data_IF_749195359196
#
_entry.id   IF_749195359196
#
_cell.length_a   1.000
_cell.length_b   1.000
_cell.length_c   1.000
_cell.angle_alpha   90.00
_cell.angle_beta   90.00
_cell.angle_gamma   90.00
#
_symmetry.space_group_name_H-M   'P 1'
#
loop_
_entity.id
_entity.type
_entity.pdbx_description
1 polymer ?
#
# COMPACT_ATOMS: atom_id res chain seq x y z
N UNK A 1 -37.99 10.99 -28.08
CA UNK A 1 -37.67 10.54 -29.36
C UNK A 1 -36.54 11.29 -29.53
N UNK A 2 -35.44 11.14 -29.70
CA UNK A 2 -34.07 11.39 -30.10
C UNK A 2 -34.32 11.96 -31.53
N UNK A 3 -33.62 13.75 -31.97
CA UNK A 3 -34.09 14.46 -32.69
C UNK A 3 -32.64 13.81 -34.00
N UNK A 4 -33.32 13.77 -35.26
CA UNK A 4 -32.24 12.99 -35.90
C UNK A 4 -31.46 14.09 -36.82
N UNK A 5 -30.26 14.17 -36.69
CA UNK A 5 -29.51 14.90 -37.57
C UNK A 5 -28.66 14.79 -38.61
N UNK A 6 -29.27 14.98 -39.45
CA UNK A 6 -29.39 14.68 -41.07
C UNK A 6 -28.18 15.61 -42.07
N UNK A 7 -27.62 16.75 -41.74
CA UNK A 7 -26.84 17.99 -41.95
C UNK A 7 -25.77 17.16 -41.89
N UNK A 8 -24.92 17.20 -43.14
CA UNK A 8 -23.58 16.57 -43.05
C UNK A 8 -22.93 16.99 -44.84
N UNK A 9 -21.82 17.24 -44.48
CA UNK A 9 -20.86 17.82 -45.46
C UNK A 9 -19.57 16.44 -46.09
N UNK A 10 -19.61 16.13 -46.72
CA UNK A 10 -18.42 15.02 -47.17
C UNK A 10 -17.66 15.10 -48.28
N UNK A 11 -16.47 14.81 -47.98
CA UNK A 11 -15.43 15.21 -49.62
C UNK A 11 -14.78 13.99 -49.43
N UNK A 12 -14.25 13.67 -50.47
CA UNK A 12 -13.39 12.10 -50.21
C UNK A 12 -12.39 12.14 -51.27
N UNK A 13 -11.30 11.18 -51.25
CA UNK A 13 -10.08 10.78 -51.91
C UNK A 13 -10.72 9.57 -52.17
N UNK A 14 -9.61 8.79 -53.03
CA UNK A 14 -9.06 7.37 -53.46
C UNK A 14 -9.15 6.45 -52.12
N UNK A 15 -8.39 7.39 -50.69
CA UNK A 15 -8.04 6.46 -49.68
C UNK A 15 -8.17 6.91 -48.51
N UNK A 16 -9.19 7.87 -48.47
CA UNK A 16 -9.78 9.02 -47.33
C UNK A 16 -11.02 9.09 -47.42
N UNK A 17 -12.23 9.42 -46.56
CA UNK A 17 -13.20 10.33 -46.47
C UNK A 17 -13.55 11.18 -45.22
N UNK A 18 -13.64 12.56 -45.73
CA UNK A 18 -13.35 13.72 -44.69
C UNK A 18 -15.01 13.84 -44.56
N UNK A 19 -15.60 13.99 -43.06
CA UNK A 19 -17.32 14.12 -42.87
C UNK A 19 -17.42 14.94 -41.93
N UNK A 20 -18.21 15.86 -42.41
CA UNK A 20 -18.42 17.09 -41.32
C UNK A 20 -19.54 16.69 -40.88
N UNK A 21 -19.67 16.98 -39.92
CA UNK A 21 -20.87 16.79 -39.08
C UNK A 21 -21.44 18.07 -37.98
N UNK A 22 -22.21 19.38 -38.82
CA UNK A 22 -22.30 20.67 -37.91
C UNK A 22 -23.19 20.03 -36.52
N UNK A 23 -22.66 20.36 -35.46
CA UNK A 23 -22.94 20.07 -34.15
C UNK A 23 -23.74 21.56 -33.13
N UNK A 24 -24.81 22.55 -33.40
CA UNK A 24 -24.61 23.03 -33.00
C UNK A 24 -25.63 23.29 -31.94
N UNK A 25 -26.01 22.60 -30.96
CA UNK A 25 -27.08 22.62 -30.23
C UNK A 25 -26.41 21.85 -28.88
N UNK A 26 -25.93 21.43 -28.66
CA UNK A 26 -24.96 20.84 -27.38
C UNK A 26 -23.36 21.11 -27.73
N UNK A 27 -22.46 20.80 -26.69
CA UNK A 27 -21.60 20.26 -25.98
C UNK A 27 -21.15 19.03 -26.53
N UNK A 28 -20.37 18.81 -27.20
CA UNK A 28 -20.01 17.25 -27.58
C UNK A 28 -18.99 16.84 -26.56
N UNK A 29 -19.57 15.29 -26.26
CA UNK A 29 -18.86 14.55 -25.38
C UNK A 29 -17.56 13.45 -26.12
N UNK A 30 -16.72 13.22 -25.80
CA UNK A 30 -15.71 12.22 -26.10
C UNK A 30 -16.45 10.79 -26.71
N UNK A 31 -17.03 10.64 -25.58
CA UNK A 31 -18.16 9.16 -25.11
C UNK A 31 -19.05 9.07 -26.07
N UNK A 32 -19.60 10.42 -26.67
CA UNK A 32 -20.84 10.54 -27.62
C UNK A 32 -20.41 10.13 -28.62
N UNK A 33 -19.38 9.87 -29.64
CA UNK A 33 -18.39 9.18 -30.61
C UNK A 33 -18.59 8.08 -30.74
N UNK A 34 -18.94 7.60 -31.77
CA UNK A 34 -18.29 5.70 -31.75
C UNK A 34 -18.62 5.14 -33.25
N UNK A 35 -17.08 4.99 -33.34
CA UNK A 35 -16.85 4.59 -34.78
C UNK A 35 -16.37 3.52 -35.16
N UNK A 36 -16.88 2.83 -36.27
CA UNK A 36 -16.75 1.65 -36.16
C UNK A 36 -16.88 1.01 -37.79
N UNK A 37 -15.97 0.02 -38.37
CA UNK A 37 -15.81 -0.43 -39.78
C UNK A 37 -17.16 0.05 -40.60
N UNK A 38 -18.19 -0.02 -40.67
CA UNK A 38 -19.09 0.51 -41.57
C UNK A 38 -20.32 1.12 -40.93
N UNK A 39 -20.14 1.65 -39.24
CA UNK A 39 -21.09 2.00 -38.61
C UNK A 39 -20.36 3.48 -37.49
N UNK A 40 -21.19 4.37 -38.26
CA UNK A 40 -20.84 5.67 -37.59
C UNK A 40 -21.73 6.51 -36.52
N UNK A 41 -21.89 6.91 -35.57
CA UNK A 41 -23.05 7.21 -34.91
C UNK A 41 -22.14 8.31 -33.71
N UNK A 42 -22.55 9.53 -33.72
CA UNK A 42 -22.66 10.81 -32.77
C UNK A 42 -23.97 10.74 -32.10
N UNK A 43 -23.40 10.55 -30.77
CA UNK A 43 -24.47 10.70 -29.41
C UNK A 43 -24.83 11.76 -28.65
N UNK A 44 -25.51 13.21 -28.65
CA UNK A 44 -25.68 13.93 -27.56
C UNK A 44 -27.19 14.41 -27.80
N UNK A 45 -27.52 13.95 -26.39
CA UNK A 45 -28.93 13.83 -26.26
C UNK A 45 -29.58 15.41 -26.38
N UNK A 46 -30.75 15.95 -26.92
CA UNK A 46 -31.35 14.96 -27.43
C UNK A 46 -30.99 14.71 -28.88
N UNK A 47 -29.85 15.04 -29.65
CA UNK A 47 -29.27 14.93 -30.88
C UNK A 47 -28.99 13.73 -30.95
N UNK A 48 -29.28 13.16 -32.49
CA UNK A 48 -28.35 11.40 -32.65
C UNK A 48 -28.26 11.93 -33.92
N UNK A 49 -26.79 11.52 -34.49
CA UNK A 49 -26.15 11.05 -35.92
C UNK A 49 -26.18 9.74 -36.11
N UNK A 50 -26.67 9.15 -37.05
CA UNK A 50 -25.79 7.72 -37.83
C UNK A 50 -26.12 7.51 -38.57
N UNK A 51 -25.12 6.63 -39.56
CA UNK A 51 -24.96 6.49 -40.74
C UNK A 51 -23.79 5.30 -40.79
N UNK A 52 -24.22 4.61 -41.60
CA UNK A 52 -23.71 3.17 -42.02
C UNK A 52 -23.16 3.46 -43.86
N UNK A 53 -22.09 3.42 -43.36
CA UNK A 53 -20.84 3.46 -44.45
C UNK A 53 -20.48 2.57 -45.82
N UNK A 54 -21.30 3.31 -47.16
CA UNK A 54 -21.03 2.22 -47.86
C UNK A 54 -19.92 0.86 -48.06
N UNK A 55 -18.85 1.26 -47.90
CA UNK A 55 -17.77 0.29 -47.82
C UNK A 55 -17.08 0.33 -46.32
N UNK A 56 -15.90 -1.11 -45.83
CA UNK A 56 -15.64 -0.58 -44.76
C UNK A 56 -14.71 0.19 -44.31
N UNK A 57 -14.40 0.60 -42.97
CA UNK A 57 -13.20 1.94 -43.26
C UNK A 57 -12.26 1.01 -41.96
N UNK A 58 -11.35 1.36 -41.92
CA UNK A 58 -10.37 1.18 -40.64
C UNK A 58 -9.86 1.86 -39.77
N UNK A 59 -10.78 1.43 -38.72
CA UNK A 59 -11.25 1.78 -37.36
C UNK A 59 -10.07 2.69 -36.43
N UNK A 60 -9.17 1.37 -36.51
CA UNK A 60 -7.61 2.34 -35.57
C UNK A 60 -6.94 3.14 -36.15
N UNK A 61 -6.68 3.56 -37.76
CA UNK A 61 -6.30 4.61 -38.29
C UNK A 61 -7.14 6.03 -38.61
N UNK A 62 -8.70 5.47 -38.83
CA UNK A 62 -9.63 6.23 -38.57
C UNK A 62 -9.43 7.50 -36.97
N UNK A 63 -9.78 8.87 -37.73
CA UNK A 63 -9.82 9.75 -36.31
C UNK A 63 -11.20 10.83 -36.19
N UNK A 64 -11.35 10.63 -35.22
CA UNK A 64 -12.71 11.98 -34.56
C UNK A 64 -12.01 13.30 -34.67
N UNK A 65 -12.31 14.26 -34.86
CA UNK A 65 -11.99 15.32 -33.93
C UNK A 65 -13.31 16.44 -33.75
N UNK A 66 -13.40 17.08 -32.34
CA UNK A 66 -14.43 17.93 -32.14
C UNK A 66 -13.71 19.27 -32.53
N UNK A 67 -14.37 20.27 -33.32
CA UNK A 67 -13.95 21.90 -33.59
C UNK A 67 -14.69 22.18 -33.26
N UNK A 68 -15.23 23.66 -32.99
CA UNK A 68 -15.93 24.80 -33.32
C UNK A 68 -17.62 24.26 -33.19
N UNK A 69 -18.10 23.27 -32.63
CA UNK A 69 -19.24 22.65 -32.57
C UNK A 69 -19.56 22.07 -33.87
N UNK A 70 -18.46 21.49 -34.61
CA UNK A 70 -18.73 20.51 -35.45
C UNK A 70 -17.84 19.32 -35.20
N UNK A 71 -18.20 18.35 -35.84
CA UNK A 71 -17.36 16.79 -35.70
C UNK A 71 -17.16 16.67 -37.18
N UNK A 72 -15.57 16.64 -36.61
CA UNK A 72 -14.97 16.28 -38.48
C UNK A 72 -14.30 14.53 -38.19
N UNK A 73 -14.56 13.74 -38.78
CA UNK A 73 -14.44 12.41 -39.30
C UNK A 73 -13.05 12.77 -40.19
N UNK A 74 -12.01 11.68 -39.93
CA UNK A 74 -11.41 11.78 -41.18
C UNK A 74 -11.17 10.06 -40.90
N UNK A 75 -11.40 9.58 -42.23
CA UNK A 75 -11.92 8.27 -42.16
C UNK A 75 -10.73 7.52 -43.44
N UNK A 76 -10.50 6.85 -42.87
CA UNK A 76 -9.81 5.43 -43.81
C UNK A 76 -10.53 4.55 -44.16
N UNK A 77 -10.35 4.08 -46.01
CA UNK A 77 -11.17 2.97 -46.67
C UNK A 77 -9.67 2.01 -46.57
N UNK A 78 -10.73 0.92 -46.43
CA UNK A 78 -9.91 -0.45 -46.27
C UNK A 78 -9.50 -0.79 -47.96
N UNK A 79 -10.24 -0.40 -48.29
CA UNK A 79 -10.36 -0.81 -49.92
C UNK A 79 -10.00 0.66 -50.73
N UNK A 80 -9.07 1.01 -51.83
CA UNK A 80 -9.01 2.39 -52.32
C UNK A 80 -10.41 2.36 -53.23
N UNK A 81 -11.28 2.49 -53.26
CA UNK A 81 -12.29 2.49 -53.92
C UNK A 81 -13.31 4.44 -54.18
N UNK A 82 -13.21 4.81 -55.15
CA UNK A 82 -14.32 6.22 -55.26
C UNK A 82 -15.67 5.63 -54.92
N UNK A 83 -16.22 6.21 -53.31
CA UNK A 83 -17.81 6.00 -53.11
C UNK A 83 -18.69 7.02 -54.02
N UNK A 84 -20.06 6.26 -54.09
CA UNK A 84 -20.66 7.28 -54.69
C UNK A 84 -21.94 7.78 -53.87
N UNK A 85 -21.91 7.04 -53.01
CA UNK A 85 -22.79 7.35 -52.02
C UNK A 85 -22.42 7.31 -50.62
N UNK A 86 -22.06 8.08 -49.08
CA UNK A 86 -20.72 7.74 -48.19
C UNK A 86 -22.53 6.80 -47.61
N UNK A 87 -23.57 6.72 -47.44
CA UNK A 87 -24.70 5.82 -46.79
C UNK A 87 -24.44 4.85 -47.49
N UNK A 88 -24.93 3.44 -47.20
CA UNK A 88 -25.76 2.84 -48.26
C UNK A 88 -27.17 2.90 -48.40
N UNK A 89 -27.30 3.59 -50.07
CA UNK A 89 -28.99 4.09 -50.16
C UNK A 89 -30.01 3.14 -50.05
N UNK A 90 -30.16 1.76 -49.96
CA UNK A 90 -30.91 0.62 -50.37
C UNK A 90 -30.85 -0.33 -49.21
N UNK A 91 -29.91 -0.07 -47.37
CA UNK A 91 -30.36 -1.25 -46.98
C UNK A 91 -31.36 -1.80 -46.37
N UNK A 92 -31.82 -2.72 -46.36
CA UNK A 92 -32.69 -3.62 -45.82
C UNK A 92 -33.20 -3.51 -44.17
N UNK A 93 -33.86 -2.74 -43.60
CA UNK A 93 -34.20 -2.97 -42.25
C UNK A 93 -33.48 -3.86 -41.21
N UNK A 94 -33.66 -5.14 -41.92
CA UNK A 94 -32.46 -5.90 -41.37
C UNK A 94 -31.34 -5.70 -41.54
N UNK A 95 -30.77 -5.83 -42.74
CA UNK A 95 -29.16 -5.36 -42.71
C UNK A 95 -28.92 -4.01 -41.93
N UNK A 96 -29.32 -3.01 -41.68
CA UNK A 96 -28.98 -1.96 -40.95
C UNK A 96 -28.42 -2.54 -39.39
N UNK A 97 -29.88 -3.71 -39.03
CA UNK A 97 -29.85 -3.82 -37.69
C UNK A 97 -28.81 -4.80 -37.15
N UNK A 98 -28.31 -5.22 -37.94
CA UNK A 98 -27.06 -6.70 -38.69
C UNK A 98 -25.94 -5.80 -38.35
N UNK A 99 -25.51 -4.75 -39.03
CA UNK A 99 -24.64 -4.01 -39.31
C UNK A 99 -24.23 -3.28 -37.64
N UNK A 100 -25.52 -2.41 -37.21
CA UNK A 100 -25.17 -2.22 -35.82
C UNK A 100 -24.92 -3.01 -34.86
N UNK A 101 -25.48 -4.18 -34.37
CA UNK A 101 -24.86 -5.31 -33.63
C UNK A 101 -24.06 -5.54 -33.78
N UNK A 102 -23.57 -6.12 -35.16
CA UNK A 102 -22.04 -6.54 -35.36
C UNK A 102 -20.94 -5.41 -34.88
N UNK A 103 -20.92 -4.02 -35.46
CA UNK A 103 -20.39 -2.65 -34.91
C UNK A 103 -20.03 -2.79 -33.04
N UNK A 104 -21.20 -3.00 -32.89
CA UNK A 104 -21.42 -3.19 -30.80
C UNK A 104 -20.66 -4.13 -30.57
N UNK A 105 -21.10 -5.22 -31.05
CA UNK A 105 -20.13 -6.54 -30.24
C UNK A 105 -18.62 -6.75 -30.79
N UNK A 106 -18.11 -6.60 -31.87
CA UNK A 106 -16.70 -6.01 -32.43
C UNK A 106 -16.28 -4.80 -31.65
N UNK A 107 -17.01 -4.18 -31.31
CA UNK A 107 -16.12 -2.50 -30.01
C UNK A 107 -15.82 -3.28 -28.60
N UNK A 108 -17.00 -4.18 -28.29
CA UNK A 108 -16.83 -4.83 -27.30
C UNK A 108 -15.71 -5.95 -27.00
N UNK A 109 -16.09 -6.60 -27.99
CA UNK A 109 -14.38 -7.98 -27.99
C UNK A 109 -13.70 -6.99 -28.26
N UNK A 110 -13.10 -5.93 -28.78
CA UNK A 110 -11.68 -5.65 -29.13
C UNK A 110 -11.65 -4.91 -27.58
N UNK A 111 -12.40 -4.12 -26.83
CA UNK A 111 -12.55 -3.89 -25.61
C UNK A 111 -12.15 -4.62 -24.36
N UNK A 112 -12.53 -5.72 -25.14
CA UNK A 112 -12.22 -7.22 -23.74
C UNK A 112 -10.91 -7.48 -24.14
N UNK A 113 -10.94 -7.63 -25.38
CA UNK A 113 -8.81 -8.52 -25.65
C UNK A 113 -7.97 -7.27 -25.77
N UNK A 114 -7.90 -6.15 -25.33
CA UNK A 114 -7.50 -5.37 -24.98
C UNK A 114 -7.30 -5.01 -23.40
N UNK A 115 -8.50 -5.21 -22.77
CA UNK A 115 -8.19 -5.68 -21.51
C UNK A 115 -7.39 -6.66 -20.72
N UNK A 116 -7.82 -7.29 -21.38
CA UNK A 116 -7.13 -9.12 -21.40
C UNK A 116 -5.67 -8.71 -21.57
N UNK A 117 -5.16 -7.75 -22.93
CA UNK A 117 -3.89 -7.53 -23.34
C UNK A 117 -2.76 -6.89 -21.78
N UNK A 118 -3.65 -5.46 -21.58
CA UNK A 118 -3.26 -4.66 -20.07
C UNK A 118 -2.63 -5.26 -19.04
N UNK A 119 -3.96 -6.35 -19.03
CA UNK A 119 -3.77 -7.14 -17.45
C UNK A 119 -3.08 -8.06 -17.53
N UNK A 120 -3.03 -9.21 -19.07
CA UNK A 120 -1.40 -9.49 -18.99
C UNK A 120 -0.15 -9.29 -19.00
N UNK A 121 0.02 -8.30 -19.37
CA UNK A 121 1.02 -6.94 -19.30
C UNK A 121 1.69 -6.31 -17.91
N UNK A 122 0.06 -6.16 -17.19
CA UNK A 122 0.93 -5.67 -15.77
C UNK A 122 1.13 -6.80 -14.82
N UNK A 123 0.73 -8.32 -15.16
CA UNK A 123 1.10 -9.48 -14.68
C UNK A 123 2.45 -9.58 -14.62
N UNK A 124 2.75 -9.61 -16.03
CA UNK A 124 4.17 -9.93 -16.15
C UNK A 124 5.20 -9.13 -16.06
N UNK A 125 4.83 -7.46 -15.58
CA UNK A 125 6.18 -6.80 -15.08
C UNK A 125 6.39 -6.96 -14.02
N UNK A 126 4.59 -7.62 -13.02
CA UNK A 126 5.01 -7.95 -11.61
C UNK A 126 5.85 -9.08 -11.01
N UNK A 127 5.46 -9.98 -11.98
CA UNK A 127 6.21 -11.34 -12.28
C UNK A 127 7.93 -11.01 -12.37
N UNK A 128 8.22 -10.22 -13.30
CA UNK A 128 9.67 -10.14 -13.42
C UNK A 128 9.95 -9.32 -12.71
N UNK A 129 9.51 -8.29 -11.88
CA UNK A 129 9.85 -7.70 -10.88
C UNK A 129 10.29 -8.43 -9.54
N UNK A 130 9.23 -9.36 -8.98
CA UNK A 130 9.72 -10.20 -8.28
C UNK A 130 10.68 -11.09 -8.55
N UNK A 131 10.78 -11.93 -9.54
CA UNK A 131 11.71 -12.63 -9.98
C UNK A 131 13.36 -11.69 -9.71
N UNK A 132 13.16 -10.64 -10.43
CA UNK A 132 14.24 -9.49 -10.02
C UNK A 132 14.68 -9.39 -8.73
N UNK A 133 13.80 -9.59 -7.59
CA UNK A 133 14.12 -9.00 -6.29
C UNK A 133 14.61 -10.87 -5.73
N UNK A 134 14.08 -11.82 -6.05
CA UNK A 134 14.49 -12.91 -5.65
C UNK A 134 15.82 -13.02 -6.45
N UNK A 135 16.36 -12.92 -7.66
CA UNK A 135 17.51 -12.95 -7.81
C UNK A 135 18.62 -12.45 -7.14
N UNK A 136 18.30 -11.10 -6.86
CA UNK A 136 18.75 -10.36 -5.85
C UNK A 136 19.27 -11.05 -4.16
N UNK A 137 18.37 -10.83 -3.87
CA UNK A 137 18.72 -11.95 -2.11
C UNK A 137 19.42 -13.41 -2.71
N UNK A 138 18.75 -14.06 -3.25
CA UNK A 138 19.71 -15.72 -3.64
C UNK A 138 20.95 -15.43 -3.86
N UNK A 139 21.46 -14.00 -4.63
CA UNK A 139 22.71 -13.92 -4.61
C UNK A 139 23.54 -13.01 -3.38
N UNK A 140 22.93 -12.36 -3.00
CA UNK A 140 23.25 -11.74 -1.22
C UNK A 140 23.26 -13.42 -0.69
N UNK A 141 22.13 -14.10 -0.50
CA UNK A 141 22.57 -15.52 0.32
C UNK A 141 23.92 -16.34 0.10
N UNK A 142 23.91 -16.46 -1.29
CA UNK A 142 25.14 -17.41 -1.82
C UNK A 142 26.56 -16.71 -1.31
N UNK A 143 26.45 -15.70 -1.20
CA UNK A 143 27.37 -14.18 -0.82
C UNK A 143 27.60 -14.52 0.66
N UNK A 144 27.15 -14.55 1.44
CA UNK A 144 26.76 -14.62 3.08
C UNK A 144 27.37 -16.38 3.14
N UNK A 145 26.24 -17.00 2.76
CA UNK A 145 27.32 -18.80 2.68
C UNK A 145 28.43 -18.67 2.35
N UNK A 146 29.10 -18.15 1.47
CA UNK A 146 30.65 -18.35 0.88
C UNK A 146 31.30 -17.77 1.84
N UNK A 147 31.13 -16.76 2.27
CA UNK A 147 31.72 -15.84 3.80
C UNK A 147 31.58 -16.96 4.92
N UNK A 148 30.83 -17.33 5.11
CA UNK A 148 30.80 -18.66 6.17
C UNK A 148 31.88 -19.45 6.57
N UNK A 149 31.47 -20.19 4.93
CA UNK A 149 31.95 -21.24 5.01
C UNK A 149 33.53 -20.94 4.47
N UNK A 150 34.32 -19.67 4.46
CA UNK A 150 35.85 -19.65 4.30
C UNK A 150 35.84 -19.17 5.44
N UNK A 151 35.34 -18.27 6.64
CA UNK A 151 35.55 -18.75 7.71
C UNK A 151 35.25 -19.71 8.79
N UNK A 152 34.59 -20.72 8.43
CA UNK A 152 34.47 -21.95 8.67
C UNK A 152 35.74 -22.81 9.03
N UNK A 153 36.38 -22.81 7.51
CA UNK A 153 37.57 -23.13 6.78
C UNK A 153 38.48 -22.62 7.23
N UNK A 154 38.90 -21.78 7.41
CA UNK A 154 40.02 -20.45 8.20
C UNK A 154 40.11 -21.24 9.84
N UNK A 155 38.68 -21.57 10.50
CA UNK A 155 39.12 -22.12 11.65
C UNK A 155 39.25 -23.20 11.89
N UNK A 156 38.57 -24.29 11.05
CA UNK A 156 39.18 -25.59 11.05
C UNK A 156 40.90 -25.36 10.90
N UNK A 157 41.02 -25.25 10.10
CA UNK A 157 42.70 -25.10 9.62
C UNK A 157 43.43 -24.69 10.75
N UNK A 158 42.68 -23.62 11.34
CA UNK A 158 43.84 -22.90 12.41
C UNK A 158 43.80 -23.75 13.96
N UNK A 159 42.56 -24.71 14.40
CA UNK A 159 42.51 -25.92 15.09
C UNK A 159 43.32 -27.19 14.70
N UNK A 160 43.36 -27.37 13.75
CA UNK A 160 44.86 -28.73 13.43
C UNK A 160 45.74 -28.36 13.36
N UNK A 161 46.46 -27.04 12.79
CA UNK A 161 47.55 -26.10 13.43
C UNK A 161 47.78 -26.26 14.68
N UNK A 162 47.29 -25.80 15.80
CA UNK A 162 47.37 -25.60 16.96
C UNK A 162 47.05 -27.24 17.89
N UNK A 163 46.60 -28.19 17.34
CA UNK A 163 46.63 -29.73 17.09
C UNK A 163 47.61 -29.83 16.99
N UNK A 164 48.63 -29.81 15.69
CA UNK A 164 49.67 -30.25 16.05
C UNK A 164 51.20 -29.76 16.33
N UNK A 165 51.45 -28.49 16.66
CA UNK A 165 52.04 -27.40 17.19
C UNK A 165 51.97 -28.27 19.05
N UNK A 166 50.54 -28.45 19.62
CA UNK A 166 50.60 -28.85 20.86
C UNK A 166 51.59 -30.70 20.96
N UNK A 167 51.08 -31.16 19.49
CA UNK A 167 51.35 -32.38 19.85
C UNK A 167 52.85 -32.75 19.72
N UNK A 168 53.81 -31.64 18.88
CA UNK A 168 55.10 -31.24 18.77
C UNK A 168 55.90 -30.60 20.59
N UNK A 169 55.13 -29.91 21.30
CA UNK A 169 54.72 -29.95 22.31
C UNK A 169 55.45 -30.70 23.15
N UNK A 170 54.33 -31.50 23.06
CA UNK A 170 54.28 -32.44 23.93
C UNK A 170 55.41 -33.14 23.78
N UNK A 171 55.66 -33.91 22.50
CA UNK A 171 57.12 -34.25 22.32
C UNK A 171 58.30 -33.74 22.77
N UNK A 172 58.47 -32.81 22.62
CA UNK A 172 59.69 -32.04 23.29
C UNK A 172 59.35 -31.85 24.81
N UNK A 173 58.54 -31.77 25.02
CA UNK A 173 58.60 -31.89 27.13
C UNK A 173 58.74 -32.66 27.30
N UNK A 174 58.26 -34.29 26.66
CA UNK A 174 58.91 -35.96 26.85
C UNK A 174 60.40 -35.68 26.95
N UNK A 175 60.86 -35.25 26.57
CA UNK A 175 62.36 -35.25 26.24
C UNK A 175 63.69 -34.40 27.04
N UNK A 176 63.08 -33.76 28.22
CA UNK A 176 63.45 -32.84 29.37
C UNK A 176 63.49 -33.85 30.49
N UNK A 177 64.92 -34.27 31.27
CA UNK A 177 64.77 -34.53 32.51
C UNK A 177 64.72 -33.63 33.45
N UNK A 178 63.99 -33.51 34.49
CA UNK A 178 63.62 -32.95 35.86
C UNK A 178 65.49 -32.61 36.70
N UNK A 179 65.89 -31.54 36.91
CA UNK A 179 66.06 -31.30 38.02
C UNK A 179 65.49 -29.96 39.45
N UNK A 180 65.34 -30.56 40.46
CA UNK A 180 65.04 -30.22 41.67
C UNK A 180 66.07 -29.33 42.42
N UNK A 181 65.08 -28.62 42.49
CA UNK A 181 65.86 -27.54 43.77
C UNK A 181 65.64 -26.89 44.46
N UNK A 182 65.35 -27.29 45.74
CA UNK A 182 64.78 -27.07 46.91
C UNK A 182 65.10 -25.96 48.24
N UNK A 183 64.38 -24.84 49.14
CA UNK A 183 64.65 -24.54 50.15
C UNK A 183 63.07 -23.37 50.21
N UNK A 184 62.96 -23.16 51.56
CA UNK A 184 61.79 -21.69 52.25
C UNK A 184 62.75 -21.46 53.13
N UNK A 185 61.86 -20.42 53.75
CA UNK A 185 62.04 -18.72 53.91
C UNK A 185 62.54 -18.04 55.00
N UNK A 186 62.73 -16.96 54.67
CA UNK A 186 63.55 -15.98 55.38
C UNK A 186 62.65 -14.21 55.39
N UNK A 187 61.67 -13.23 56.63
CA UNK A 187 61.35 -12.55 56.63
C UNK A 187 61.79 -10.90 56.60
N UNK A 188 61.61 -10.35 55.81
CA UNK A 188 61.64 -8.70 57.23
C UNK A 188 60.55 -7.43 56.55
N UNK A 189 59.96 -6.90 57.20
CA UNK A 189 59.34 -5.47 57.31
C UNK A 189 60.62 -4.71 57.30
N UNK A 190 60.14 -3.82 56.40
CA UNK A 190 60.58 -1.76 56.26
C UNK A 190 59.77 -1.20 56.08
N UNK A 191 59.40 0.01 56.70
CA UNK A 191 58.91 1.36 56.25
C UNK A 191 59.26 2.06 55.31
N UNK A 192 58.28 2.90 54.89
CA UNK A 192 58.60 4.50 54.26
C UNK A 192 57.52 5.03 54.23
N UNK A 193 57.10 6.06 54.70
CA UNK A 193 56.28 7.12 54.54
C UNK A 193 56.92 8.31 53.87
N UNK A 194 55.75 9.33 53.23
CA UNK A 194 55.50 10.90 53.06
C UNK A 194 54.54 11.23 52.73
N UNK A 195 54.03 12.40 53.77
CA UNK A 195 53.05 12.91 54.01
C UNK A 195 52.27 13.91 52.93
N UNK A 196 51.24 14.67 52.62
CA UNK A 196 50.78 15.83 52.67
C UNK A 196 48.70 15.62 52.82
N UNK A 197 48.14 15.69 53.80
CA UNK A 197 47.23 16.95 54.42
C UNK A 197 46.27 18.07 53.07
N UNK A 198 45.63 18.31 53.53
CA UNK A 198 44.46 18.23 54.99
C UNK A 198 43.41 18.54 55.34
N UNK A 199 42.35 18.48 56.29
CA UNK A 199 41.75 19.34 56.73
C UNK A 199 39.58 19.13 56.64
N UNK A 200 38.40 19.15 57.68
CA UNK A 200 38.48 19.42 58.74
C UNK A 200 36.95 19.31 59.07
N UNK A 201 36.81 18.57 60.58
CA UNK A 201 36.00 19.04 61.61
C UNK A 201 34.19 19.40 61.28
N UNK A 202 33.28 18.48 62.15
CA UNK A 202 33.58 17.92 63.53
C UNK A 202 32.45 17.65 64.17
N UNK A 203 32.36 16.38 64.81
CA UNK A 203 31.49 16.84 66.14
C UNK A 203 29.54 16.69 66.13
N UNK A 204 28.76 15.93 66.71
CA UNK A 204 28.99 15.36 68.39
C UNK A 204 27.68 14.11 68.34
N UNK A 205 27.66 13.72 69.28
CA UNK A 205 26.30 12.69 70.77
C UNK A 205 25.31 12.45 70.34
N UNK A 206 24.69 11.60 71.06
CA UNK A 206 24.63 11.28 72.12
C UNK A 206 23.60 9.66 72.08
N UNK A 207 24.04 8.66 73.24
CA UNK A 207 22.81 7.99 74.40
C UNK A 207 21.80 7.06 74.07
N UNK A 208 21.54 6.26 74.37
CA UNK A 208 21.43 5.24 75.29
C UNK A 208 19.76 5.25 75.44
N UNK A 209 18.90 4.27 75.31
CA UNK A 209 19.18 2.45 76.58
C UNK A 209 18.40 1.35 76.64
N UNK A 210 19.11 0.13 76.64
CA UNK A 210 18.78 -0.88 77.55
C UNK A 210 17.42 -1.72 77.07
N UNK A 211 17.35 -2.73 77.09
CA UNK A 211 16.44 -3.73 77.41
C UNK A 211 17.00 -5.33 77.34
N UNK A 212 17.42 -6.20 77.98
CA UNK A 212 18.05 -7.17 78.26
C UNK A 212 16.51 -8.74 77.84
N UNK A 213 16.73 -9.52 78.20
CA UNK A 213 18.02 -10.96 78.16
C UNK A 213 17.47 -12.07 77.79
N UNK A 214 18.44 -12.81 76.94
CA UNK A 214 18.27 -14.23 76.39
C UNK A 214 19.36 -14.66 76.26
N UNK A 215 19.91 -15.77 77.31
CA UNK A 215 20.91 -16.78 77.34
C UNK A 215 21.31 -17.58 75.65
N UNK A 216 22.89 -17.67 75.89
CA UNK A 216 23.52 -18.81 75.27
C UNK A 216 24.66 -18.65 75.02
N UNK A 217 26.08 -18.24 74.98
CA UNK A 217 27.25 -18.00 75.12
C UNK A 217 27.69 -19.30 74.55
N UNK A 218 27.80 -19.96 73.06
CA UNK A 218 29.30 -21.14 72.68
C UNK A 218 29.93 -20.27 72.11
N UNK A 219 30.68 -19.49 71.81
CA UNK A 219 31.21 -18.82 70.81
C UNK A 219 31.79 -17.60 71.87
N UNK A 220 32.84 -17.54 72.68
CA UNK A 220 33.87 -16.62 72.69
C UNK A 220 34.93 -16.67 73.11
N UNK A 221 35.95 -16.63 71.61
CA UNK A 221 37.38 -16.66 71.61
C UNK A 221 37.51 -15.01 70.60
N UNK A 222 38.23 -14.30 71.41
CA UNK A 222 38.60 -12.97 70.44
C UNK A 222 38.84 -12.97 69.56
N UNK A 223 38.26 -12.61 68.11
CA UNK A 223 39.59 -11.33 67.48
C UNK A 223 38.49 -9.98 66.81
N UNK A 224 38.08 -9.15 66.96
CA UNK A 224 37.79 -8.33 66.05
C UNK A 224 36.43 -8.28 64.84
N UNK A 225 35.44 -7.39 65.86
CA UNK A 225 34.48 -6.72 65.27
C UNK A 225 34.99 -5.98 63.72
N UNK A 226 35.39 -6.34 62.84
CA UNK A 226 34.94 -6.27 61.81
C UNK A 226 33.81 -5.48 61.42
N UNK A 227 33.78 -3.71 61.94
CA UNK A 227 32.51 -3.14 61.71
C UNK A 227 32.05 -3.65 60.16
N UNK A 228 30.84 -4.01 60.08
CA UNK A 228 29.67 -3.56 58.45
C UNK A 228 29.62 -2.22 58.63
N UNK A 229 30.05 -1.74 57.39
CA UNK A 229 30.08 -0.43 57.44
C UNK A 229 29.09 -0.07 57.35
N UNK A 230 28.08 1.14 57.80
CA UNK A 230 27.00 1.45 57.88
C UNK A 230 25.96 1.63 56.47
N UNK A 231 25.32 1.23 56.14
CA UNK A 231 24.65 1.10 55.21
C UNK A 231 24.70 2.49 54.75
N UNK A 232 25.35 2.80 53.17
CA UNK A 232 25.19 3.82 52.50
C UNK A 232 23.75 4.83 52.37
N UNK A 233 23.69 6.23 53.16
CA UNK A 233 22.27 6.69 52.73
C UNK A 233 21.53 6.92 51.82
N UNK A 234 20.35 6.57 52.11
CA UNK A 234 19.68 6.58 50.65
C UNK A 234 19.78 7.79 49.72
N UNK A 235 19.95 8.16 48.76
CA UNK A 235 20.27 9.20 47.78
C UNK A 235 19.03 9.30 46.64
N UNK A 236 17.84 9.92 46.71
CA UNK A 236 16.96 10.01 45.23
C UNK A 236 17.91 10.24 44.29
N UNK A 237 18.14 9.50 43.08
CA UNK A 237 18.67 9.95 41.82
C UNK A 237 16.97 10.47 41.07
N UNK A 238 17.29 11.67 40.57
CA UNK A 238 16.00 12.19 39.58
C UNK A 238 16.60 11.67 38.39
N UNK A 239 15.90 10.53 37.77
CA UNK A 239 16.57 10.09 36.20
C UNK A 239 15.18 10.62 35.20
N UNK A 240 15.80 11.54 34.67
CA UNK A 240 14.89 11.95 33.75
C UNK A 240 15.30 11.06 32.25
N UNK A 241 14.09 10.23 31.97
CA UNK A 241 14.40 9.81 30.67
C UNK A 241 14.10 10.56 29.44
N UNK A 242 14.87 10.46 28.50
CA UNK A 242 14.97 11.06 27.08
C UNK A 242 13.75 10.46 26.67
N UNK A 243 12.62 11.46 26.18
CA UNK A 243 11.17 10.59 25.15
C UNK A 243 11.60 10.08 23.64
N UNK A 244 11.79 8.73 23.44
CA UNK A 244 12.44 8.10 22.65
C UNK A 244 10.79 7.29 21.74
N UNK A 245 11.87 8.04 20.60
CA UNK A 245 10.27 7.41 19.50
C UNK A 245 10.48 5.76 19.65
N UNK A 246 11.63 4.92 19.70
CA UNK A 246 11.84 3.57 19.49
C UNK A 246 11.99 2.85 21.00
N UNK A 247 11.39 1.20 21.01
CA UNK A 247 11.25 1.00 21.94
C UNK A 247 12.14 0.31 22.45
N UNK A 248 13.50 -0.14 21.61
CA UNK A 248 14.50 -0.90 21.69
C UNK A 248 15.69 0.43 22.04
N UNK A 249 16.38 -0.22 22.66
CA UNK A 249 17.54 0.84 23.79
C UNK A 249 18.09 1.37 22.68
N UNK A 250 19.27 2.40 22.90
CA UNK A 250 20.22 2.69 21.81
C UNK A 250 20.95 1.73 21.44
N UNK A 251 21.31 1.60 20.34
CA UNK A 251 22.17 1.32 20.11
C UNK A 251 23.01 2.00 19.32
N UNK A 252 24.59 2.57 19.40
CA UNK A 252 25.52 3.32 18.65
C UNK A 252 25.55 2.90 17.00
N UNK A 253 25.54 1.69 16.90
CA UNK A 253 25.53 1.03 15.46
C UNK A 253 24.43 1.24 14.60
N UNK A 254 23.60 2.21 14.89
CA UNK A 254 22.05 2.51 14.54
C UNK A 254 21.52 3.56 14.27
N UNK A 255 22.05 4.26 14.69
CA UNK A 255 22.23 6.04 14.63
C UNK A 255 21.75 6.11 13.41
N UNK A 256 22.45 6.33 12.62
CA UNK A 256 22.19 6.63 10.99
C UNK A 256 21.07 5.94 10.75
N UNK A 257 20.53 4.63 10.89
CA UNK A 257 19.61 4.43 10.32
C UNK A 257 18.27 4.90 10.91
N UNK A 258 17.54 5.05 12.32
CA UNK A 258 17.10 5.95 13.21
C UNK A 258 17.11 7.28 12.73
N UNK A 259 17.79 8.10 12.27
CA UNK A 259 17.62 9.23 11.78
C UNK A 259 17.09 9.13 10.33
N UNK A 260 17.46 8.39 9.54
CA UNK A 260 17.45 8.12 8.14
C UNK A 260 15.38 7.53 8.34
N UNK A 261 15.11 7.46 9.33
CA UNK A 261 13.72 6.31 9.24
C UNK A 261 12.87 7.75 9.99
N UNK A 262 13.00 8.39 10.85
CA UNK A 262 12.49 9.84 11.38
C UNK A 262 12.35 10.66 9.87
N UNK A 263 13.58 10.91 9.48
CA UNK A 263 13.61 12.01 8.19
C UNK A 263 12.45 11.45 7.42
N UNK A 264 12.70 10.36 6.27
CA UNK A 264 11.62 9.61 5.61
C UNK A 264 10.07 9.74 6.17
N UNK A 265 9.92 9.76 7.79
CA UNK A 265 8.44 9.93 8.37
C UNK A 265 8.28 11.64 8.31
N UNK A 266 9.21 12.36 8.47
CA UNK A 266 9.05 13.16 8.72
C UNK A 266 8.07 14.04 6.86
N UNK A 267 9.24 13.61 6.04
CA UNK A 267 9.13 13.70 4.75
C UNK A 267 7.92 13.81 4.13
N UNK A 268 7.28 12.48 4.68
CA UNK A 268 5.79 11.75 4.16
C UNK A 268 5.00 12.24 5.20
N UNK A 269 5.36 13.18 6.45
CA UNK A 269 4.49 13.91 6.51
C UNK A 269 4.09 15.82 5.81
N UNK A 270 5.56 15.90 5.69
CA UNK A 270 5.46 17.10 5.22
C UNK A 270 4.75 17.24 3.51
N UNK A 271 4.91 16.26 2.57
CA UNK A 271 4.04 15.73 1.38
C UNK A 271 2.53 15.87 1.43
N UNK A 272 2.51 15.05 2.34
CA UNK A 272 1.01 15.30 2.80
C UNK A 272 0.04 16.44 3.21
N UNK A 273 0.91 17.18 3.81
CA UNK A 273 0.63 18.32 4.22
C UNK A 273 0.88 19.45 3.77
N UNK A 274 1.90 19.35 2.39
CA UNK A 274 1.71 20.61 1.41
C UNK A 274 0.89 20.33 0.77
N UNK A 275 0.33 19.01 0.20
CA UNK A 275 -0.72 18.43 -0.37
C UNK A 275 -2.16 18.84 0.01
N UNK A 276 -2.05 19.11 1.35
CA UNK A 276 -3.43 19.47 2.16
C UNK A 276 -3.42 20.80 2.20
N UNK A 277 -2.33 22.09 2.14
CA UNK A 277 -2.10 23.55 2.17
C UNK A 277 -2.84 23.79 0.74
N UNK A 278 -3.11 23.29 -0.33
CA UNK A 278 -3.30 23.54 -1.82
C UNK A 278 -4.93 22.96 -1.95
N UNK A 279 -5.57 22.59 -0.11
CA UNK A 279 -6.91 22.42 -0.34
C UNK A 279 -7.77 23.69 1.07
N UNK A 280 -7.40 24.43 1.00
CA UNK A 280 -7.77 25.91 1.36
C UNK A 280 -9.30 25.43 2.04
N UNK A 281 -9.99 25.17 0.88
CA UNK A 281 -11.95 25.28 1.21
C UNK A 281 -12.31 24.23 2.04
N UNK A 282 -10.80 23.16 2.80
CA UNK A 282 -11.65 22.11 3.82
C UNK A 282 -11.59 22.64 5.30
N UNK A 283 -12.53 22.26 5.84
CA UNK A 283 -12.33 21.83 7.64
C UNK A 283 -11.47 21.48 7.66
N UNK A 284 -10.48 22.01 8.81
CA UNK A 284 -9.20 21.20 9.47
C UNK A 284 -9.65 19.80 9.74
N UNK A 285 -10.81 19.43 10.58
CA UNK A 285 -11.04 18.23 10.59
C UNK A 285 -10.74 17.28 9.20
N UNK A 286 -11.55 17.52 8.42
CA UNK A 286 -11.22 17.07 6.55
C UNK A 286 -10.41 16.66 6.40
N UNK A 287 -9.14 17.44 6.76
CA UNK A 287 -7.70 17.49 6.56
C UNK A 287 -6.79 16.31 6.86
N UNK A 288 -7.34 15.80 8.33
CA UNK A 288 -6.58 14.76 8.33
C UNK A 288 -7.08 13.34 8.41
N UNK A 289 -6.11 12.55 7.64
CA UNK A 289 -6.39 11.59 6.67
C UNK A 289 -6.17 10.23 7.87
N UNK A 290 -6.35 10.03 9.51
CA UNK A 290 -6.43 9.59 10.34
C UNK A 290 -8.23 9.78 10.77
N UNK A 291 -8.63 10.96 10.22
CA UNK A 291 -10.10 11.03 10.83
C UNK A 291 -10.73 10.79 9.71
N UNK A 292 -10.07 10.58 8.48
CA UNK A 292 -11.12 10.14 7.14
C UNK A 292 -11.38 8.48 7.16
N UNK A 293 -9.70 8.21 7.51
CA UNK A 293 -10.20 6.69 7.84
C UNK A 293 -10.97 5.85 8.48
N UNK A 294 -11.04 6.68 10.00
CA UNK A 294 -11.52 6.22 10.90
C UNK A 294 -13.24 6.57 10.95
N UNK A 295 -13.87 7.37 10.10
CA UNK A 295 -15.07 7.72 9.55
C UNK A 295 -15.54 6.64 8.49
N UNK A 296 -14.21 6.19 7.64
CA UNK A 296 -14.52 5.45 6.81
C UNK A 296 -14.48 4.10 6.86
N UNK A 297 -14.39 3.38 8.48
CA UNK A 297 -14.36 2.69 8.96
C UNK A 297 -15.49 2.46 9.32
N UNK A 298 -16.06 3.64 10.84
CA UNK A 298 -17.48 3.83 11.11
C UNK A 298 -18.47 3.42 9.90
N UNK A 299 -18.88 3.55 8.86
CA UNK A 299 -19.47 3.99 7.53
C UNK A 299 -19.61 2.09 7.41
N UNK A 300 -18.30 2.17 6.80
CA UNK A 300 -18.37 0.49 6.40
C UNK A 300 -18.51 -0.46 7.38
N UNK A 301 -18.87 -0.01 9.44
CA UNK A 301 -18.83 -0.99 9.87
C UNK A 301 -20.59 -0.86 10.06
N UNK A 302 -21.32 0.62 10.05
CA UNK A 302 -22.65 0.45 9.45
C UNK A 302 -23.39 0.04 8.77
N UNK A 303 -22.49 -0.15 7.37
CA UNK A 303 -23.19 -1.05 6.21
C UNK A 303 -23.36 -2.23 6.49
N UNK A 304 -22.52 -3.20 7.00
CA UNK A 304 -22.37 -4.56 7.29
C UNK A 304 -23.19 -5.25 8.23
N UNK A 305 -23.74 -3.83 9.29
CA UNK A 305 -24.51 -4.09 10.16
C UNK A 305 -25.69 -3.76 9.74
N UNK A 306 -26.00 -3.24 8.98
CA UNK A 306 -27.54 -3.06 8.18
C UNK A 306 -27.53 -4.44 7.08
N UNK A 307 -26.48 -4.89 6.62
CA UNK A 307 -26.51 -6.07 5.76
C UNK A 307 -27.20 -7.19 6.07
N UNK A 308 -26.29 -7.40 7.71
CA UNK A 308 -26.74 -8.54 8.45
C UNK A 308 -28.32 -8.65 8.81
N UNK A 309 -28.56 -7.41 8.64
CA UNK A 309 -29.92 -6.94 9.68
C UNK A 309 -31.28 -7.21 8.45
N UNK A 310 -30.87 -7.28 7.48
CA UNK A 310 -31.12 -7.22 5.30
C UNK A 310 -31.02 -8.60 6.01
N UNK A 311 -30.06 -9.54 5.77
CA UNK A 311 -30.16 -10.73 5.26
C UNK A 311 -30.55 -11.45 6.91
N UNK A 312 -30.83 -11.50 8.10
CA UNK A 312 -31.50 -11.95 9.24
C UNK A 312 -33.08 -11.61 8.77
N UNK A 313 -33.63 -10.64 8.04
CA UNK A 313 -34.53 -10.26 8.03
C UNK A 313 -35.49 -11.45 6.70
N UNK A 314 -34.68 -11.29 5.45
CA UNK A 314 -34.97 -11.78 4.86
C UNK A 314 -35.15 -13.65 4.95
N UNK A 315 -33.99 -13.98 6.00
CA UNK A 315 -34.24 -15.70 6.17
C UNK A 315 -35.19 -16.01 7.22
N UNK A 316 -35.98 -14.65 8.23
CA UNK A 316 -36.92 -15.09 9.08
C UNK A 316 -38.06 -14.97 7.92
N UNK A 317 -38.01 -14.56 6.91
CA UNK A 317 -39.52 -14.39 6.02
C UNK A 317 -39.66 -15.31 5.51
N UNK A 318 -38.02 -15.78 4.59
CA UNK A 318 -38.03 -16.97 4.14
C UNK A 318 -38.83 -18.46 4.82
N UNK A 319 -38.39 -18.54 6.08
CA UNK A 319 -37.98 -19.25 7.05
C UNK A 319 -40.22 -19.24 7.40
N UNK A 320 -40.55 -18.22 7.42
CA UNK A 320 -42.05 -18.05 8.12
C UNK A 320 -43.28 -17.99 6.79
N UNK A 321 -42.76 -17.91 5.43
CA UNK A 321 -42.95 -18.70 4.14
C UNK A 321 -43.11 -19.75 4.14
N UNK A 322 -41.77 -20.71 4.62
CA UNK A 322 -42.16 -22.33 4.61
C UNK A 322 -42.61 -23.02 5.73
N UNK A 323 -43.11 -22.38 6.72
CA UNK A 323 -43.62 -22.80 8.17
C UNK A 323 -45.19 -22.32 7.68
N UNK A 324 -45.70 -22.07 6.65
CA UNK A 324 -47.41 -22.18 6.17
C UNK A 324 -47.41 -22.42 4.96
N UNK A 325 -47.69 -23.74 5.00
CA UNK A 325 -48.65 -25.01 4.24
C UNK A 325 -49.17 -24.11 2.83
N UNK A 326 -48.99 -24.48 1.43
CA UNK A 326 -49.80 -23.93 0.76
C UNK A 326 -51.04 -23.71 0.93
N UNK A 327 -51.69 -23.06 0.87
CA UNK A 327 -52.53 -22.99 -0.19
C UNK A 327 -52.97 -21.04 -0.79
N UNK A 328 -52.96 -20.91 -2.13
CA UNK A 328 -53.47 -19.65 -2.52
C UNK A 328 -52.53 -18.30 -2.25
N UNK A 329 -51.05 -18.23 -2.83
CA UNK A 329 -50.63 -16.87 -2.46
C UNK A 329 -49.08 -16.51 -3.76
N UNK A 330 -49.32 -17.60 -4.94
CA UNK A 330 -49.17 -17.13 -6.17
C UNK A 330 -49.27 -15.93 -7.27
N UNK A 331 -50.05 -15.18 -6.74
CA UNK A 331 -50.92 -14.19 -7.40
C UNK A 331 -50.44 -12.59 -7.23
N UNK A 332 -50.03 -12.45 -5.80
CA UNK A 332 -49.92 -11.39 -5.30
C UNK A 332 -48.36 -10.74 -5.00
N UNK A 333 -47.10 -12.01 -4.79
CA UNK A 333 -45.84 -11.67 -4.63
C UNK A 333 -44.99 -11.32 -5.73
N UNK A 334 -46.02 -11.45 -6.67
CA UNK A 334 -45.00 -10.86 -8.39
C UNK A 334 -45.03 -9.07 -8.44
N UNK A 335 -45.89 -8.79 -7.68
CA UNK A 335 -45.84 -7.09 -8.08
C UNK A 335 -45.34 -6.53 -6.86
N UNK A 336 -45.40 -6.94 -5.54
CA UNK A 336 -44.77 -6.31 -4.65
C UNK A 336 -43.34 -6.81 -4.52
N UNK A 337 -42.46 -7.31 -5.14
CA UNK A 337 -41.42 -7.56 -4.70
C UNK A 337 -41.02 -7.12 -6.29
N UNK A 338 -41.00 -6.40 -7.29
CA UNK A 338 -40.84 -5.84 -8.03
C UNK A 338 -40.67 -4.40 -7.62
N UNK A 339 -41.29 -3.63 -7.10
CA UNK A 339 -41.39 -2.45 -7.05
C UNK A 339 -40.33 -2.28 -5.35
N UNK A 340 -39.95 -3.48 -4.59
CA UNK A 340 -39.45 -2.88 -3.24
C UNK A 340 -37.89 -3.33 -4.25
N UNK A 341 -37.39 -3.74 -4.79
CA UNK A 341 -35.93 -3.94 -5.63
C UNK A 341 -35.63 -2.63 -6.41
N UNK A 342 -37.12 -2.48 -7.06
CA UNK A 342 -36.78 -1.44 -7.66
C UNK A 342 -36.58 0.11 -7.12
N UNK A 343 -37.49 0.29 -5.95
CA UNK A 343 -37.27 1.51 -5.32
C UNK A 343 -35.96 1.69 -4.68
N UNK A 344 -35.13 0.17 -4.25
CA UNK A 344 -34.32 0.54 -3.20
C UNK A 344 -32.63 0.81 -4.28
N UNK A 345 -33.17 0.40 -5.69
CA UNK A 345 -32.23 0.43 -6.58
C UNK A 345 -31.64 2.06 -7.10
N UNK A 346 -33.34 2.46 -7.40
CA UNK A 346 -33.26 3.97 -7.79
C UNK A 346 -32.92 5.26 -6.80
N UNK A 347 -32.75 4.54 -5.38
CA UNK A 347 -31.99 5.22 -3.99
C UNK A 347 -30.24 4.81 -4.36
N UNK A 348 -30.15 3.96 -4.31
CA UNK A 348 -28.93 3.76 -4.48
C UNK A 348 -27.89 4.38 -5.32
N UNK A 349 -28.45 4.41 -6.64
CA UNK A 349 -28.21 4.90 -7.72
C UNK A 349 -28.14 6.85 -7.71
N UNK A 350 -29.24 7.19 -6.88
CA UNK A 350 -29.49 8.88 -6.43
C UNK A 350 -28.67 8.94 -5.76
N UNK A 351 -28.02 8.26 -4.73
CA UNK A 351 -26.69 8.58 -3.67
C UNK A 351 -25.81 8.82 -4.47
N UNK A 352 -25.44 7.70 -4.98
CA UNK A 352 -23.77 6.77 -5.55
C UNK A 352 -23.74 8.43 -6.39
N UNK A 353 -24.88 9.18 -7.65
CA UNK A 353 -24.20 9.89 -8.21
C UNK A 353 -24.52 11.76 -8.22
N UNK A 354 -24.60 11.51 -6.24
CA UNK A 354 -24.50 12.46 -5.28
C UNK A 354 -23.35 12.49 -4.91
N UNK A 355 -22.79 11.50 -4.42
CA UNK A 355 -21.44 11.60 -4.38
C UNK A 355 -20.17 11.76 -5.27
N UNK A 356 -20.52 10.82 -6.56
CA UNK A 356 -19.33 11.13 -7.27
C UNK A 356 -19.44 12.73 -7.90
N UNK A 357 -20.98 13.52 -7.80
CA UNK A 357 -20.64 14.73 -8.29
C UNK A 357 -19.86 15.93 -7.02
N UNK A 358 -19.57 15.25 -5.82
CA UNK A 358 -18.73 15.63 -4.76
C UNK A 358 -17.01 15.51 -5.01
N UNK A 359 -16.71 14.45 -5.55
CA UNK A 359 -15.59 14.18 -5.59
C UNK A 359 -14.55 14.47 -6.88
N UNK A 360 -14.88 15.93 -7.61
CA UNK A 360 -13.80 16.23 -8.75
C UNK A 360 -14.54 17.82 -8.87
N UNK A 361 -14.45 18.85 -8.25
CA UNK A 361 -13.84 20.13 -8.63
C UNK A 361 -12.74 20.05 -9.03
N UNK A 362 -12.69 20.32 -10.54
CA UNK A 362 -11.50 21.27 -11.14
C UNK A 362 -11.18 20.40 -12.09
N UNK A 363 -10.57 20.29 -12.92
CA UNK A 363 -9.80 20.11 -14.19
C UNK A 363 -9.77 21.11 -15.27
N UNK A 364 -9.30 22.00 -15.28
CA UNK A 364 -9.03 23.56 -16.79
C UNK A 364 -7.88 23.40 -16.72
N UNK A 365 -7.67 23.41 -18.29
CA UNK A 365 -6.47 22.97 -18.47
C UNK A 365 -5.25 23.78 -18.68
N UNK A 366 -3.91 23.81 -18.98
CA UNK A 366 -3.05 24.41 -18.90
C UNK A 366 -2.45 24.36 -20.88
N UNK A 367 -2.93 25.58 -20.88
CA UNK A 367 -1.68 25.68 -22.13
C UNK A 367 -0.67 25.63 -22.14
N UNK A 368 -0.08 24.71 -22.95
CA UNK A 368 1.60 24.90 -23.30
C UNK A 368 2.02 26.17 -24.53
N UNK A 369 3.03 26.65 -24.67
CA UNK A 369 3.44 27.67 -26.08
C UNK A 369 3.45 26.55 -27.29
#
# INVERSE_FOLDING_TARGET
MPVWVRDYSWEQTAEAVYLVVPWRAAPLRRDGIFCAERYLKVNSPPFLFEAILYAPIDDVRSTAKIENGSVFFTLYKKEAAMWESLIMENGDKGEMQRIREDAVRKAQEDAKSEAEAKAAQKRERSKFAVEATIKLEDAERERIEMLKEKERKKATEEIEKWKEQNEKQKKIHFCQPHQEHRKTPEQSKQENKRKVKSSSRGTSKSSTSTGDTISGNMFSEKLKEESIPAPRSASSIEIKFTPRVFPTALRESRIPEEEEWLCKQAEARRIINSDIAELEDLKEEEKNPDWLKDKGKCVWMLLQRMCKITFISYVIMVCCLWGKGNEVATSWMGSVCVFVVQCRLLRFFSSSARMATIMNPGGSPRSKI
#
